data_IF_815187230084
#
_entry.id   IF_815187230084
#
_cell.length_a   1.000
_cell.length_b   1.000
_cell.length_c   1.000
_cell.angle_alpha   90.00
_cell.angle_beta   90.00
_cell.angle_gamma   90.00
#
_symmetry.space_group_name_H-M   'P 1'
#
loop_
_entity.id
_entity.type
_entity.pdbx_description
1 polymer ?
#
# COMPACT_ATOMS: atom_id res chain seq x y z
N UNK A 1 -11.04 -24.54 3.15
CA UNK A 1 -11.22 -22.95 1.86
C UNK A 1 -10.95 -22.03 2.84
N UNK A 2 -10.10 -21.08 3.05
CA UNK A 2 -9.79 -20.09 4.17
C UNK A 2 -9.40 -18.84 3.11
N UNK A 3 -11.41 -18.21 2.82
CA UNK A 3 -11.34 -17.31 2.73
C UNK A 3 -10.24 -16.05 2.66
N UNK A 4 -9.57 -15.99 1.51
CA UNK A 4 -9.00 -14.37 1.65
C UNK A 4 -9.44 -13.18 2.33
N UNK A 5 -10.30 -13.00 3.19
CA UNK A 5 -10.50 -11.90 4.41
C UNK A 5 -9.28 -11.12 4.16
N UNK A 6 -8.24 -10.75 3.33
CA UNK A 6 -7.54 -9.59 3.60
C UNK A 6 -8.32 -8.35 4.60
N UNK A 7 -8.16 -8.46 5.89
CA UNK A 7 -8.73 -7.75 6.97
C UNK A 7 -7.81 -6.63 7.04
N UNK A 8 -7.93 -5.54 7.06
CA UNK A 8 -7.82 -3.65 6.30
C UNK A 8 -6.13 -4.19 7.48
N UNK A 9 -6.00 -4.73 9.10
CA UNK A 9 -4.94 -4.93 9.02
C UNK A 9 -3.51 -5.66 8.47
N UNK A 10 -4.09 -6.51 7.88
CA UNK A 10 -2.98 -7.73 7.15
C UNK A 10 -2.90 -6.65 5.85
N UNK A 11 -3.63 -5.96 5.40
CA UNK A 11 -3.32 -4.72 3.89
C UNK A 11 -2.32 -3.57 4.66
N UNK A 12 -2.23 -2.96 5.72
CA UNK A 12 -1.64 -2.03 6.03
C UNK A 12 0.05 -2.70 6.11
N UNK A 13 0.02 -3.91 6.80
CA UNK A 13 1.27 -4.87 6.88
C UNK A 13 2.04 -5.14 5.50
N UNK A 14 1.09 -5.27 4.38
CA UNK A 14 1.11 -5.88 3.06
C UNK A 14 2.42 -4.94 2.13
N UNK A 15 2.45 -3.62 2.60
CA UNK A 15 3.60 -2.74 2.11
C UNK A 15 4.86 -3.23 2.98
N UNK A 16 5.00 -3.98 3.68
CA UNK A 16 6.04 -4.07 4.63
C UNK A 16 6.89 -4.95 3.79
N UNK A 17 5.80 -6.06 3.29
CA UNK A 17 6.52 -7.15 2.41
C UNK A 17 7.08 -6.60 1.25
N UNK A 18 6.51 -5.45 0.59
CA UNK A 18 6.87 -4.84 -0.68
C UNK A 18 7.94 -4.44 -0.62
N UNK A 19 9.11 -4.79 -2.02
CA UNK A 19 10.34 -3.94 -1.99
C UNK A 19 10.37 -2.56 -2.00
N UNK A 20 11.42 -1.95 -1.63
CA UNK A 20 11.52 -0.69 -1.54
C UNK A 20 10.93 0.46 -2.95
N UNK A 21 11.55 -0.29 -3.64
CA UNK A 21 11.11 0.47 -5.20
C UNK A 21 9.65 0.63 -5.80
N UNK A 22 8.72 -1.00 -5.28
CA UNK A 22 7.23 -1.17 -5.31
C UNK A 22 6.60 -0.11 -4.16
N UNK A 23 7.05 0.09 -3.15
CA UNK A 23 6.36 1.17 -1.95
C UNK A 23 6.90 2.86 -2.59
N UNK A 24 7.98 2.90 -3.42
CA UNK A 24 8.22 4.30 -3.97
C UNK A 24 7.57 4.44 -4.85
N UNK A 25 7.18 3.59 -6.03
CA UNK A 25 6.13 3.86 -6.96
C UNK A 25 5.06 3.83 -6.60
N UNK A 26 4.40 3.15 -5.53
CA UNK A 26 3.28 3.37 -4.62
C UNK A 26 3.25 4.93 -4.07
N UNK A 27 3.80 5.60 -3.36
CA UNK A 27 3.67 6.66 -2.99
C UNK A 27 4.15 8.15 -4.48
N UNK A 28 4.42 7.59 -5.47
CA UNK A 28 4.66 8.14 -6.38
C UNK A 28 2.95 8.33 -6.74
N UNK A 29 2.11 6.86 -7.30
CA UNK A 29 0.71 6.87 -7.65
C UNK A 29 -0.39 7.12 -6.65
N UNK A 30 -0.04 7.17 -5.64
CA UNK A 30 -1.20 8.41 -4.27
C UNK A 30 -0.58 9.92 -4.24
N UNK A 31 0.65 9.92 -4.99
CA UNK A 31 0.63 11.69 -5.05
C UNK A 31 1.13 12.26 -3.38
N UNK A 32 2.07 10.56 -2.66
CA UNK A 32 2.35 10.87 -1.45
C UNK A 32 4.17 10.88 -1.83
N UNK A 33 4.58 12.18 -1.11
CA UNK A 33 5.85 12.65 -0.97
C UNK A 33 7.31 11.04 -0.59
N UNK A 34 7.76 10.87 -2.24
CA UNK A 34 8.23 9.34 -1.68
C UNK A 34 9.88 9.49 -1.25
N UNK A 35 10.25 10.74 -0.67
CA UNK A 35 11.29 10.75 -0.10
C UNK A 35 11.90 9.55 1.29
N UNK A 36 12.97 9.92 1.96
CA UNK A 36 12.67 9.41 3.15
C UNK A 36 12.85 7.47 3.13
N UNK A 37 12.78 6.84 4.76
CA UNK A 37 13.32 5.37 4.72
C UNK A 37 12.29 4.69 4.02
N UNK A 38 12.37 3.24 3.99
CA UNK A 38 10.95 2.50 3.45
C UNK A 38 9.96 2.40 4.37
N UNK A 39 10.37 2.35 5.70
CA UNK A 39 9.39 3.03 7.24
C UNK A 39 8.64 4.01 7.05
N UNK A 40 9.51 5.61 6.49
CA UNK A 40 8.28 6.53 6.43
C UNK A 40 7.15 6.52 5.30
N UNK A 41 7.72 5.67 4.12
CA UNK A 41 7.28 5.64 3.14
C UNK A 41 5.28 4.79 3.06
N UNK A 42 6.05 3.47 4.20
CA UNK A 42 4.91 2.56 4.32
C UNK A 42 4.34 3.66 5.47
N UNK A 43 4.52 3.79 6.64
CA UNK A 43 3.37 4.95 7.52
C UNK A 43 2.67 5.71 6.57
N UNK A 44 3.03 6.53 5.56
CA UNK A 44 2.45 7.25 4.73
C UNK A 44 1.26 6.55 3.67
N UNK A 45 1.58 5.67 3.41
CA UNK A 45 0.71 5.05 2.43
C UNK A 45 -0.21 4.02 3.41
N UNK A 46 0.11 3.87 4.63
CA UNK A 46 -0.81 2.94 5.61
C UNK A 46 -1.75 4.19 6.01
N UNK A 47 -1.15 5.17 6.23
CA UNK A 47 -2.39 6.66 6.73
C UNK A 47 -3.21 6.71 5.40
N UNK A 48 -2.84 7.09 3.85
CA UNK A 48 -3.71 7.30 2.96
C UNK A 48 -4.65 5.67 3.02
N UNK A 49 -4.12 4.27 2.91
CA UNK A 49 -5.03 3.48 2.90
C UNK A 49 -5.87 3.85 3.94
N UNK A 50 -5.95 3.80 5.02
CA UNK A 50 -7.38 4.07 5.55
C UNK A 50 -8.53 5.23 4.83
N UNK A 51 -7.60 5.73 3.99
CA UNK A 51 -9.01 6.44 3.01
C UNK A 51 -9.09 5.05 2.30
N UNK A 52 -10.60 4.92 2.35
CA UNK A 52 -11.42 3.98 1.67
C UNK A 52 -10.86 3.81 -0.27
N UNK A 53 -11.36 5.30 -0.69
CA UNK A 53 -11.47 5.61 -2.13
C UNK A 53 -10.14 5.45 -2.53
N UNK A 54 -9.00 5.77 -2.15
CA UNK A 54 -7.47 5.38 -2.47
C UNK A 54 -7.21 4.25 -2.01
N UNK A 55 -7.76 3.56 -1.36
CA UNK A 55 -7.54 1.59 -1.00
C UNK A 55 -7.87 1.17 -1.91
N UNK A 56 -9.16 1.41 -2.39
CA UNK A 56 -9.22 0.60 -3.94
C UNK A 56 -8.44 0.95 -4.96
N UNK A 57 -7.76 1.84 -5.47
CA UNK A 57 -6.73 2.10 -6.12
C UNK A 57 -5.70 1.44 -6.07
N UNK A 58 -5.10 1.62 -5.11
CA UNK A 58 -3.63 1.27 -4.95
C UNK A 58 -3.84 0.15 -4.71
N UNK A 59 -4.98 -0.74 -4.37
CA UNK A 59 -5.07 -2.41 -4.38
C UNK A 59 -5.22 -2.93 -5.39
N UNK A 60 -6.30 -2.23 -6.68
CA UNK A 60 -6.14 -2.57 -7.64
C UNK A 60 -4.76 -2.43 -9.25
N UNK A 61 -4.30 -1.53 -8.31
CA UNK A 61 -2.74 -1.19 -9.01
C UNK A 61 -1.56 -2.20 -8.96
N UNK A 62 -1.58 -2.60 -7.80
CA UNK A 62 -0.58 -3.40 -6.97
C UNK A 62 -0.77 -5.15 -6.73
N UNK A 63 -2.03 -5.72 -6.49
CA UNK A 63 -2.32 -6.45 -6.27
C UNK A 63 -3.68 -7.17 -7.50
N UNK A 64 -4.10 -6.59 -7.98
CA UNK A 64 -5.22 -6.44 -9.14
C UNK A 64 -4.44 -6.64 -10.53
N UNK A 65 -3.22 -6.47 -10.53
CA UNK A 65 -2.76 -6.56 -11.55
C UNK A 65 -1.78 -7.70 -11.78
N UNK A 66 -2.98 -8.75 -12.02
CA UNK A 66 -2.41 -10.36 -12.25
C UNK A 66 -2.91 -10.56 -13.68
#
# INVERSE_FOLDING_TARGET
MADLQMTEERLQDAPINLKVDMVRILCKQCSLDSKGSKMDLILRLRDEMKNRSSYDKIFEKVWGAS
#
